data_IF_660270949010
#
_entry.id   IF_660270949010
#
_cell.length_a   1.000
_cell.length_b   1.000
_cell.length_c   1.000
_cell.angle_alpha   90.00
_cell.angle_beta   90.00
_cell.angle_gamma   90.00
#
_symmetry.space_group_name_H-M   'P 1'
#
loop_
_entity.id
_entity.type
_entity.pdbx_description
1 polymer ?
#
# COMPACT_ATOMS: atom_id res chain seq x y z
N UNK A 1 40.81 -14.35 27.64
CA UNK A 1 41.86 -15.17 28.95
C UNK A 1 40.74 -15.49 29.87
N UNK A 2 39.82 -16.17 29.75
CA UNK A 2 40.07 -17.46 30.32
C UNK A 2 39.37 -18.76 29.28
N UNK A 3 38.78 -18.63 27.86
CA UNK A 3 37.88 -19.34 27.40
C UNK A 3 38.40 -19.80 25.67
N UNK A 4 39.54 -19.02 25.80
CA UNK A 4 40.10 -20.11 24.28
C UNK A 4 41.18 -20.74 24.22
N UNK A 5 41.90 -20.99 25.35
CA UNK A 5 42.84 -22.01 25.74
C UNK A 5 42.28 -23.67 25.55
N UNK A 6 40.53 -23.94 26.21
CA UNK A 6 40.41 -24.79 26.35
C UNK A 6 40.08 -25.88 24.97
N UNK A 7 39.82 -24.92 23.72
CA UNK A 7 39.00 -25.09 22.97
C UNK A 7 40.28 -25.72 21.87
N UNK A 8 41.35 -25.15 21.93
CA UNK A 8 42.75 -25.10 21.01
C UNK A 8 43.06 -27.05 21.35
N UNK A 9 42.88 -26.98 22.79
CA UNK A 9 43.98 -27.88 23.31
C UNK A 9 43.11 -29.76 22.89
N UNK A 10 41.41 -29.84 22.66
CA UNK A 10 40.71 -30.20 22.02
C UNK A 10 40.59 -30.33 20.56
N UNK A 11 41.08 -29.18 19.99
CA UNK A 11 41.07 -29.37 18.61
C UNK A 11 42.49 -30.14 17.88
N UNK A 12 43.83 -29.88 18.90
CA UNK A 12 45.06 -30.13 18.86
C UNK A 12 45.17 -31.93 18.61
N UNK A 13 44.40 -32.65 19.63
CA UNK A 13 44.03 -34.23 20.54
C UNK A 13 43.40 -34.24 18.87
N UNK A 14 42.51 -33.79 18.72
CA UNK A 14 41.42 -34.81 17.73
C UNK A 14 42.53 -34.91 16.38
N UNK A 15 43.17 -34.31 15.90
CA UNK A 15 43.94 -34.12 14.64
C UNK A 15 44.99 -35.39 14.45
N UNK A 16 45.69 -35.52 15.95
CA UNK A 16 46.92 -36.87 15.85
C UNK A 16 46.01 -37.92 15.71
N UNK A 17 44.68 -38.13 16.34
CA UNK A 17 44.14 -39.45 16.05
C UNK A 17 43.65 -39.78 14.52
N UNK A 18 43.32 -38.68 13.73
CA UNK A 18 42.77 -38.65 12.55
C UNK A 18 43.99 -39.34 11.73
N UNK A 19 45.16 -38.30 12.08
CA UNK A 19 46.01 -39.50 10.77
C UNK A 19 46.58 -40.61 10.78
N UNK A 20 46.29 -41.14 12.71
CA UNK A 20 46.34 -42.61 12.98
C UNK A 20 45.47 -43.73 12.10
N UNK A 21 44.36 -43.15 12.06
CA UNK A 21 43.32 -44.10 11.51
C UNK A 21 43.56 -44.16 9.81
N UNK A 22 44.44 -43.07 9.32
CA UNK A 22 44.25 -43.17 7.83
C UNK A 22 45.10 -43.50 6.79
N UNK A 23 46.34 -44.19 7.95
CA UNK A 23 47.49 -45.15 7.69
C UNK A 23 46.68 -46.35 7.21
N UNK A 24 45.36 -47.20 7.10
CA UNK A 24 45.19 -48.32 7.02
C UNK A 24 44.26 -48.38 6.30
N UNK A 25 44.01 -48.07 4.93
CA UNK A 25 42.52 -48.32 3.80
C UNK A 25 43.33 -48.55 2.69
N UNK A 26 42.91 -49.69 2.00
CA UNK A 26 44.07 -49.94 0.50
C UNK A 26 42.92 -48.72 -0.32
N UNK A 27 44.01 -48.39 -0.98
CA UNK A 27 44.15 -47.42 -2.10
C UNK A 27 42.77 -47.33 -3.45
N UNK A 28 41.75 -48.58 -3.17
CA UNK A 28 40.49 -48.34 -3.82
C UNK A 28 39.49 -47.80 -3.05
N UNK A 29 39.43 -47.62 -1.78
CA UNK A 29 38.20 -47.41 -1.69
C UNK A 29 38.28 -45.54 -1.49
N UNK A 30 39.34 -45.11 -1.37
CA UNK A 30 39.40 -43.70 -1.12
C UNK A 30 38.83 -42.87 -2.41
N UNK A 31 39.32 -43.35 -3.91
CA UNK A 31 39.03 -42.88 -4.70
C UNK A 31 37.76 -43.24 -5.15
N UNK A 32 37.11 -44.15 -4.84
CA UNK A 32 35.51 -44.08 -4.87
C UNK A 32 34.60 -42.73 -3.93
N UNK A 33 35.19 -43.17 -2.77
CA UNK A 33 35.12 -41.95 -1.82
C UNK A 33 34.93 -40.37 -2.27
N UNK A 34 36.12 -40.08 -2.73
CA UNK A 34 36.57 -38.60 -3.54
C UNK A 34 35.76 -38.38 -4.50
N UNK A 35 35.23 -39.75 -5.66
CA UNK A 35 34.38 -39.65 -6.74
C UNK A 35 32.95 -39.03 -6.26
N UNK A 36 32.60 -39.83 -5.08
CA UNK A 36 31.20 -39.66 -4.52
C UNK A 36 30.82 -38.29 -4.03
N UNK A 37 31.89 -37.84 -2.93
CA UNK A 37 32.00 -36.72 -2.43
C UNK A 37 32.19 -35.47 -3.65
N UNK A 38 33.15 -35.40 -4.37
CA UNK A 38 33.11 -34.31 -6.04
C UNK A 38 31.56 -34.58 -6.78
N UNK A 39 30.80 -35.83 -6.24
CA UNK A 39 29.32 -35.95 -7.43
C UNK A 39 28.26 -34.89 -6.44
N UNK A 40 28.75 -35.49 -5.18
CA UNK A 40 27.77 -34.93 -4.27
C UNK A 40 27.66 -33.15 -3.88
N UNK A 41 29.08 -33.17 -4.00
CA UNK A 41 29.60 -31.29 -4.48
C UNK A 41 28.76 -30.70 -5.70
N UNK A 42 29.10 -31.13 -6.48
CA UNK A 42 28.32 -30.98 -8.05
C UNK A 42 27.12 -30.51 -8.51
N UNK A 43 26.48 -31.76 -7.47
CA UNK A 43 25.00 -31.61 -7.39
C UNK A 43 24.42 -30.56 -6.65
N UNK A 44 25.00 -30.80 -5.81
CA UNK A 44 24.58 -29.25 -4.37
C UNK A 44 25.15 -27.96 -5.06
N UNK A 45 26.54 -27.87 -6.23
CA UNK A 45 26.21 -26.71 -6.57
C UNK A 45 25.27 -26.37 -7.84
N UNK A 46 24.88 -27.58 -8.51
CA UNK A 46 24.03 -27.40 -9.34
C UNK A 46 22.27 -27.66 -8.82
N UNK A 47 22.20 -27.83 -7.57
CA UNK A 47 21.14 -27.38 -7.08
C UNK A 47 20.93 -25.93 -6.69
N UNK A 48 22.18 -25.73 -5.93
CA UNK A 48 22.21 -24.19 -5.64
C UNK A 48 22.43 -23.38 -6.92
N UNK A 49 22.88 -23.27 -8.12
CA UNK A 49 22.86 -23.08 -8.95
C UNK A 49 21.52 -22.96 -9.92
N UNK A 50 21.07 -23.77 -9.95
CA UNK A 50 18.82 -23.99 -9.45
C UNK A 50 18.15 -22.91 -8.70
N UNK A 51 18.60 -22.90 -7.47
CA UNK A 51 17.86 -22.25 -6.72
C UNK A 51 18.26 -21.10 -6.97
N UNK A 52 19.87 -19.93 -6.74
CA UNK A 52 20.38 -19.08 -7.29
C UNK A 52 19.76 -18.51 -8.54
N UNK A 53 19.48 -19.36 -9.75
CA UNK A 53 18.77 -18.49 -10.98
C UNK A 53 17.08 -18.93 -11.15
N UNK A 54 16.37 -18.80 -10.17
CA UNK A 54 14.92 -19.20 -9.98
C UNK A 54 14.88 -17.94 -9.03
N UNK A 55 15.82 -16.60 -9.07
CA UNK A 55 15.52 -15.39 -8.19
C UNK A 55 14.96 -14.01 -9.31
N UNK A 56 13.70 -14.19 -9.76
CA UNK A 56 13.52 -13.27 -10.97
C UNK A 56 12.25 -12.51 -9.82
N UNK A 57 12.94 -11.38 -8.65
CA UNK A 57 12.60 -10.86 -8.23
C UNK A 57 12.07 -9.69 -9.14
N UNK A 58 13.26 -9.16 -10.16
CA UNK A 58 12.47 -8.47 -11.34
C UNK A 58 12.46 -8.83 -13.20
N UNK A 59 12.63 -10.21 -12.94
CA UNK A 59 11.99 -10.60 -14.44
C UNK A 59 10.68 -11.34 -15.16
N UNK A 60 9.70 -11.04 -13.97
CA UNK A 60 8.51 -11.54 -13.89
C UNK A 60 7.88 -10.20 -14.67
N UNK A 61 8.51 -9.00 -14.81
CA UNK A 61 7.05 -8.03 -15.12
C UNK A 61 7.29 -8.10 -16.84
N UNK A 62 7.31 -8.88 -17.69
CA UNK A 62 7.07 -8.84 -19.19
C UNK A 62 7.43 -10.49 -19.68
N UNK A 63 6.23 -11.09 -18.56
CA UNK A 63 5.90 -12.43 -19.46
C UNK A 63 4.18 -12.46 -19.45
N UNK A 64 3.73 -11.81 -20.40
CA UNK A 64 2.46 -11.75 -20.79
C UNK A 64 1.72 -12.80 -21.20
N UNK A 65 1.38 -13.83 -20.66
CA UNK A 65 0.57 -15.11 -20.98
C UNK A 65 -0.50 -14.50 -21.18
N UNK A 66 -1.34 -14.01 -21.95
CA UNK A 66 -2.54 -13.47 -22.31
C UNK A 66 -3.83 -14.52 -21.75
N UNK A 67 -4.35 -14.19 -20.23
CA UNK A 67 -5.70 -14.74 -19.88
C UNK A 67 -6.39 -13.95 -20.86
N UNK A 68 -7.28 -15.06 -21.82
CA UNK A 68 -8.18 -14.83 -22.62
C UNK A 68 -9.72 -13.73 -21.12
N UNK A 69 -9.42 -12.83 -21.51
CA UNK A 69 -10.50 -11.69 -21.38
C UNK A 69 -11.81 -12.08 -21.85
N UNK A 70 -12.52 -12.90 -21.21
CA UNK A 70 -13.90 -13.15 -21.67
C UNK A 70 -14.77 -11.98 -21.49
N UNK A 71 -14.97 -11.19 -22.32
CA UNK A 71 -15.84 -10.12 -22.32
C UNK A 71 -16.93 -9.97 -21.66
N UNK A 72 -17.00 -9.07 -20.85
CA UNK A 72 -17.96 -8.57 -20.09
C UNK A 72 -19.63 -8.70 -20.28
N UNK A 73 -20.23 -9.40 -19.72
CA UNK A 73 -21.85 -9.35 -20.13
C UNK A 73 -22.21 -8.07 -20.21
N UNK A 74 -23.31 -7.37 -21.02
CA UNK A 74 -23.85 -5.86 -21.04
C UNK A 74 -24.41 -5.71 -19.35
N UNK A 75 -25.00 -6.67 -18.46
CA UNK A 75 -25.25 -6.34 -17.10
C UNK A 75 -23.94 -5.92 -16.37
N UNK A 76 -22.81 -7.32 -16.45
CA UNK A 76 -21.71 -6.66 -15.90
C UNK A 76 -20.95 -5.42 -15.91
N UNK A 77 -21.03 -4.87 -17.40
CA UNK A 77 -20.85 -3.57 -17.89
C UNK A 77 -21.54 -2.39 -17.17
N UNK A 78 -22.45 -2.96 -16.82
CA UNK A 78 -23.45 -1.81 -16.52
C UNK A 78 -23.13 -1.56 -15.41
N UNK A 79 -23.13 -2.43 -14.73
CA UNK A 79 -23.25 -2.33 -12.98
C UNK A 79 -21.85 -2.01 -12.56
N UNK A 80 -20.79 -2.45 -13.31
CA UNK A 80 -19.35 -1.61 -13.08
C UNK A 80 -18.78 -0.61 -13.59
N UNK A 81 -19.95 -0.01 -14.50
CA UNK A 81 -19.86 1.78 -14.80
C UNK A 81 -21.03 2.26 -13.42
N UNK A 82 -21.82 1.72 -13.17
CA UNK A 82 -22.67 2.15 -11.98
C UNK A 82 -21.44 2.55 -10.28
N UNK A 83 -20.74 1.15 -10.65
CA UNK A 83 -19.89 1.24 -8.90
C UNK A 83 -18.61 2.30 -9.68
N UNK A 84 -18.26 2.08 -10.63
CA UNK A 84 -17.39 3.30 -11.22
C UNK A 84 -17.33 4.65 -10.57
N UNK A 85 -18.59 5.08 -11.64
CA UNK A 85 -19.10 6.44 -11.24
C UNK A 85 -19.48 6.76 -9.60
N UNK A 86 -20.58 5.84 -8.88
CA UNK A 86 -20.43 6.13 -7.32
C UNK A 86 -19.14 6.42 -6.55
N UNK A 87 -18.26 5.75 -7.01
CA UNK A 87 -16.93 5.59 -6.28
C UNK A 87 -16.41 7.26 -7.02
N UNK A 88 -16.53 7.86 -8.08
CA UNK A 88 -16.03 8.88 -8.48
C UNK A 88 -17.18 10.33 -7.71
N UNK A 89 -17.97 10.22 -7.78
CA UNK A 89 -19.12 10.38 -7.20
C UNK A 89 -18.96 10.90 -5.23
N UNK A 90 -18.43 9.88 -4.88
CA UNK A 90 -18.40 10.02 -3.45
C UNK A 90 -16.77 10.69 -3.34
N UNK A 91 -16.15 10.44 -4.42
CA UNK A 91 -14.90 10.76 -3.96
C UNK A 91 -14.91 12.61 -3.74
N UNK A 92 -15.81 12.99 -5.21
CA UNK A 92 -15.87 14.59 -5.38
C UNK A 92 -16.53 14.83 -3.91
N UNK A 93 -17.38 14.47 -3.67
CA UNK A 93 -18.30 14.43 -2.59
C UNK A 93 -17.79 14.77 -1.50
N UNK A 94 -16.61 14.32 -1.00
CA UNK A 94 -15.75 13.76 0.21
C UNK A 94 -14.88 15.58 -0.08
N UNK A 95 -14.41 15.56 -0.97
CA UNK A 95 -13.15 16.81 -1.45
C UNK A 95 -14.07 18.10 -0.92
N UNK A 96 -15.79 17.99 -1.82
CA UNK A 96 -16.26 18.84 -1.30
C UNK A 96 -16.89 19.30 0.02
N UNK A 97 -16.75 18.45 0.77
CA UNK A 97 -16.95 18.24 2.14
C UNK A 97 -15.81 19.14 3.06
N UNK A 98 -15.04 18.38 2.59
CA UNK A 98 -13.64 18.83 3.38
C UNK A 98 -13.34 20.47 2.81
N UNK A 99 -13.44 20.74 1.58
CA UNK A 99 -13.32 22.06 1.21
C UNK A 99 -14.53 23.06 2.17
N UNK A 100 -15.38 22.63 2.39
CA UNK A 100 -16.85 23.52 2.81
C UNK A 100 -16.52 23.73 4.39
N UNK A 101 -15.93 22.74 5.33
CA UNK A 101 -15.47 22.56 6.08
C UNK A 101 -14.04 23.39 6.50
N UNK A 102 -13.73 23.52 5.27
CA UNK A 102 -11.95 24.34 5.51
C UNK A 102 -12.63 25.61 5.51
N UNK A 103 -12.93 26.29 4.34
CA UNK A 103 -13.59 27.70 4.27
C UNK A 103 -14.91 28.15 4.93
N UNK A 104 -15.57 26.98 4.99
CA UNK A 104 -16.71 27.85 5.61
C UNK A 104 -17.25 26.93 7.05
N UNK A 105 -16.27 27.16 8.01
CA UNK A 105 -16.66 26.10 9.27
C UNK A 105 -17.77 26.59 9.84
N UNK A 106 -17.84 27.93 9.79
CA UNK A 106 -19.41 28.39 10.48
C UNK A 106 -20.80 27.53 10.54
N UNK A 107 -20.46 26.59 9.24
CA UNK A 107 -22.09 25.89 9.38
C UNK A 107 -22.24 24.40 9.72
N UNK A 108 -20.44 24.07 10.57
CA UNK A 108 -20.08 22.74 11.39
C UNK A 108 -20.16 23.14 12.69
N UNK A 109 -20.15 21.76 13.25
CA UNK A 109 -19.62 21.70 14.58
C UNK A 109 -18.41 22.07 14.90
N UNK A 110 -17.68 22.22 16.20
CA UNK A 110 -16.17 21.77 16.79
C UNK A 110 -16.14 20.18 16.51
N UNK A 111 -16.94 19.27 17.07
CA UNK A 111 -17.17 18.57 16.51
C UNK A 111 -16.66 17.65 15.43
N UNK A 112 -17.25 17.94 14.76
CA UNK A 112 -17.31 17.80 13.26
C UNK A 112 -15.96 18.31 12.32
N UNK A 113 -15.59 19.59 12.33
CA UNK A 113 -14.15 19.97 11.90
C UNK A 113 -13.00 18.84 12.64
N UNK A 114 -12.72 18.59 14.04
CA UNK A 114 -12.46 17.46 14.86
C UNK A 114 -12.18 16.25 14.47
N UNK A 115 -13.33 15.54 14.47
CA UNK A 115 -13.40 14.21 13.46
C UNK A 115 -12.96 14.44 12.44
N UNK A 116 -13.49 14.76 11.45
CA UNK A 116 -12.58 15.28 10.16
C UNK A 116 -11.35 15.17 9.86
N UNK A 117 -10.50 15.81 11.49
CA UNK A 117 -9.23 15.87 11.53
C UNK A 117 -8.87 14.16 12.01
N UNK A 118 -9.39 13.85 12.81
CA UNK A 118 -8.87 12.40 13.21
C UNK A 118 -9.33 11.62 12.23
N UNK A 119 -10.40 11.66 11.36
CA UNK A 119 -10.35 10.51 10.15
C UNK A 119 -9.45 10.52 8.81
N UNK A 120 -8.80 11.63 8.71
CA UNK A 120 -7.61 11.52 7.91
C UNK A 120 -6.06 11.09 8.73
N UNK A 121 -5.95 11.37 10.11
CA UNK A 121 -5.11 10.41 10.92
C UNK A 121 -5.81 8.63 10.48
N UNK A 122 -7.05 8.39 10.81
CA UNK A 122 -7.03 7.16 10.29
C UNK A 122 -6.84 6.59 8.99
N UNK A 123 -7.20 7.21 8.28
CA UNK A 123 -6.36 7.12 6.66
C UNK A 123 -5.32 6.94 6.29
N UNK A 124 -4.08 6.62 7.15
CA UNK A 124 -3.08 6.14 7.77
C UNK A 124 -3.43 5.25 7.48
N UNK A 125 -3.86 4.39 8.61
CA UNK A 125 -4.03 2.72 9.39
C UNK A 125 -4.73 2.05 7.58
N UNK A 126 -5.63 2.97 7.19
CA UNK A 126 -6.38 1.98 5.98
C UNK A 126 -5.28 2.04 4.65
N UNK A 127 -4.57 3.07 4.40
CA UNK A 127 -3.86 2.90 3.12
C UNK A 127 -2.55 1.70 3.37
N UNK A 128 -2.10 2.01 4.51
CA UNK A 128 -1.00 1.02 4.54
C UNK A 128 -1.73 -0.52 4.73
N UNK A 129 -2.85 -1.02 5.60
CA UNK A 129 -3.56 -2.14 5.52
C UNK A 129 -3.74 -2.26 4.16
N UNK A 130 -4.04 -1.45 3.16
CA UNK A 130 -4.29 -2.06 1.95
C UNK A 130 -2.89 -2.86 1.27
N UNK A 131 -1.72 -2.10 1.73
CA UNK A 131 -0.79 -2.47 0.85
C UNK A 131 -0.38 -3.90 1.46
N UNK A 132 -0.35 -4.24 2.83
CA UNK A 132 -0.36 -5.43 3.51
C UNK A 132 -1.22 -6.39 3.03
N UNK A 133 -2.50 -6.13 3.00
CA UNK A 133 -3.69 -7.26 2.34
C UNK A 133 -3.56 -7.54 1.55
N UNK A 134 -3.18 -6.75 0.43
CA UNK A 134 -2.52 -7.13 -0.86
C UNK A 134 -1.36 -7.92 -1.12
N UNK A 135 -0.13 -7.46 -0.45
CA UNK A 135 0.47 -8.70 -0.42
C UNK A 135 0.37 -10.01 0.12
N UNK A 136 -0.55 -10.38 1.34
CA UNK A 136 -0.75 -10.93 2.14
C UNK A 136 -1.78 -12.31 1.51
N UNK A 137 -2.65 -11.18 0.59
CA UNK A 137 -4.32 -11.54 0.05
C UNK A 137 -4.30 -13.19 -0.12
N UNK A 138 -3.13 -14.03 -0.42
CA UNK A 138 -3.12 -15.42 -0.35
C UNK A 138 -2.70 -16.20 0.52
N UNK A 139 -1.84 -15.60 1.83
CA UNK A 139 -1.81 -16.26 3.02
C UNK A 139 -3.07 -15.89 4.06
N UNK A 140 -2.65 -17.31 5.15
CA UNK A 140 -3.47 -16.74 6.49
C UNK A 140 -3.19 -15.64 7.57
N UNK A 141 -2.03 -15.15 7.05
CA UNK A 141 -1.76 -13.71 7.56
C UNK A 141 -2.79 -13.16 7.71
N UNK A 142 -3.40 -12.50 6.39
CA UNK A 142 -4.62 -11.81 6.63
C UNK A 142 -4.96 -12.02 8.00
N UNK A 143 -5.79 -13.36 8.15
CA UNK A 143 -6.83 -12.89 9.35
C UNK A 143 -5.88 -12.89 10.84
N UNK A 144 -4.61 -12.83 10.64
CA UNK A 144 -3.66 -11.81 12.05
C UNK A 144 -3.68 -10.86 11.74
N UNK A 145 -3.68 -10.02 10.34
CA UNK A 145 -3.71 -8.49 10.50
C UNK A 145 -4.90 -7.95 10.50
N UNK A 146 -5.99 -8.52 10.18
CA UNK A 146 -7.61 -8.25 11.29
C UNK A 146 -7.26 -7.59 12.47
N UNK A 147 -6.99 -8.10 13.49
CA UNK A 147 -7.17 -7.78 14.81
C UNK A 147 -6.30 -6.74 15.07
N UNK A 148 -5.19 -6.94 14.53
CA UNK A 148 -3.72 -5.91 14.82
C UNK A 148 -4.56 -4.17 14.04
N UNK A 149 -5.15 -4.58 13.23
CA UNK A 149 -5.44 -3.35 12.56
C UNK A 149 -6.79 -2.77 12.86
N UNK A 150 -7.65 -4.00 13.95
CA UNK A 150 -9.01 -3.46 14.55
C UNK A 150 -8.33 -2.83 15.82
N UNK A 151 -7.34 -3.10 16.49
CA UNK A 151 -6.61 -2.19 17.66
C UNK A 151 -6.21 -0.95 17.09
N UNK A 152 -5.56 -0.59 16.08
CA UNK A 152 -5.43 0.55 15.98
C UNK A 152 -7.20 1.81 15.52
N UNK A 153 -7.95 0.89 14.80
CA UNK A 153 -9.52 1.56 14.71
C UNK A 153 -10.32 1.66 16.26
N UNK A 154 -9.61 0.51 17.20
CA UNK A 154 -10.50 1.36 18.47
C UNK A 154 -9.59 2.36 19.17
N UNK A 155 -8.03 2.32 19.21
CA UNK A 155 -7.81 3.56 19.31
C UNK A 155 -8.29 5.25 19.30
N UNK A 156 -8.07 4.66 17.48
CA UNK A 156 -8.33 5.78 16.91
C UNK A 156 -9.95 6.20 17.00
N UNK A 157 -10.78 5.19 17.10
CA UNK A 157 -12.17 5.55 17.79
C UNK A 157 -12.44 6.27 19.08
N UNK A 158 -11.38 5.74 20.07
CA UNK A 158 -11.39 6.44 21.19
C UNK A 158 -11.00 7.84 21.48
N UNK A 159 -10.31 8.71 20.26
CA UNK A 159 -10.27 9.72 19.68
C UNK A 159 -11.30 10.99 19.59
N UNK A 160 -12.49 10.34 18.52
CA UNK A 160 -13.53 10.59 18.25
C UNK A 160 -14.20 11.31 19.36
N UNK A 161 -14.77 12.76 18.66
CA UNK A 161 -16.14 13.26 19.61
C UNK A 161 -17.36 12.94 19.35
N UNK A 162 -17.73 12.35 20.70
CA UNK A 162 -19.50 12.03 20.29
C UNK A 162 -19.27 10.39 20.58
N UNK A 163 -20.35 9.54 21.06
CA UNK A 163 -20.70 8.56 21.34
C UNK A 163 -20.89 7.41 20.04
N UNK A 164 -20.31 7.80 19.16
CA UNK A 164 -20.49 7.38 18.19
C UNK A 164 -19.45 6.37 17.03
N UNK A 165 -19.68 5.02 16.91
CA UNK A 165 -18.54 4.40 16.59
C UNK A 165 -17.73 4.06 15.27
N UNK A 166 -18.11 5.03 14.49
CA UNK A 166 -18.23 5.49 13.19
C UNK A 166 -16.87 5.04 12.82
N UNK A 167 -15.65 4.78 13.44
CA UNK A 167 -14.03 4.34 12.94
C UNK A 167 -14.36 3.12 12.53
N UNK A 168 -15.01 2.42 14.10
CA UNK A 168 -15.18 0.72 13.89
C UNK A 168 -15.83 0.23 12.84
N UNK A 169 -17.43 1.22 12.69
CA UNK A 169 -18.07 0.40 11.38
C UNK A 169 -17.22 0.90 10.06
N UNK A 170 -16.66 1.90 9.91
CA UNK A 170 -15.80 2.28 8.47
C UNK A 170 -14.97 1.10 8.66
N UNK A 171 -14.32 1.07 9.30
CA UNK A 171 -12.92 -0.29 9.52
C UNK A 171 -13.65 -1.35 9.31
N UNK A 172 -14.77 -1.70 9.92
CA UNK A 172 -15.10 -3.19 9.50
C UNK A 172 -15.54 -3.25 8.28
N UNK A 173 -16.38 -2.28 7.27
CA UNK A 173 -16.74 -1.80 5.66
C UNK A 173 -15.91 -2.24 4.85
N UNK A 174 -13.98 -1.23 5.20
CA UNK A 174 -13.38 -1.28 4.35
C UNK A 174 -12.33 -2.70 4.49
N UNK A 175 -12.09 -3.04 5.40
CA UNK A 175 -11.31 -4.54 5.84
C UNK A 175 -12.05 -5.80 5.17
N UNK A 176 -13.65 -5.57 5.40
CA UNK A 176 -14.58 -6.88 5.17
C UNK A 176 -14.60 -6.70 3.19
N UNK A 177 -14.55 -5.54 2.88
CA UNK A 177 -14.40 -5.67 1.13
C UNK A 177 -12.99 -5.41 0.89
N UNK A 178 -11.96 -5.22 1.47
CA UNK A 178 -10.81 -5.92 1.14
C UNK A 178 -10.16 -7.20 1.08
N UNK A 179 -11.11 -7.90 2.41
CA UNK A 179 -11.14 -9.32 2.01
C UNK A 179 -11.68 -10.33 1.42
N UNK A 180 -12.46 -9.61 1.14
CA UNK A 180 -13.64 -10.03 -0.13
C UNK A 180 -12.91 -10.13 -1.71
N UNK A 181 -12.50 -8.63 -1.91
CA UNK A 181 -11.51 -8.64 -2.96
C UNK A 181 -10.38 -9.06 -3.12
N UNK A 182 -9.82 -9.46 -1.55
CA UNK A 182 -8.36 -10.16 -1.78
C UNK A 182 -8.95 -11.60 -2.44
N UNK A 183 -10.05 -12.17 -1.79
CA UNK A 183 -10.31 -13.83 -2.08
C UNK A 183 -10.18 -13.38 -3.80
N UNK A 184 -11.52 -12.64 -4.36
CA UNK A 184 -11.43 -12.43 -5.77
C UNK A 184 -10.27 -13.14 -6.81
N UNK A 185 -9.27 -12.49 -6.28
CA UNK A 185 -8.03 -12.30 -6.68
C UNK A 185 -7.33 -13.69 -7.23
N UNK A 186 -7.64 -14.22 -8.26
CA UNK A 186 -7.26 -15.36 -8.60
C UNK A 186 -5.81 -15.75 -9.69
N UNK A 187 -5.62 -14.55 -10.21
CA UNK A 187 -3.81 -14.49 -10.96
C UNK A 187 -3.02 -13.71 -10.08
N UNK A 188 -1.57 -14.36 -10.38
CA UNK A 188 -0.82 -13.47 -9.96
C UNK A 188 -0.68 -12.49 -10.15
N UNK A 189 -0.91 -11.46 -11.90
CA UNK A 189 -0.79 -10.64 -12.02
C UNK A 189 -1.67 -9.47 -11.73
N UNK A 190 -3.10 -10.07 -11.43
CA UNK A 190 -3.81 -9.73 -10.72
C UNK A 190 -3.64 -8.91 -9.37
N UNK A 191 -3.23 -9.45 -8.32
CA UNK A 191 -2.60 -9.58 -6.94
C UNK A 191 -1.35 -8.44 -7.31
N UNK A 192 -0.68 -8.69 -8.43
CA UNK A 192 0.54 -7.91 -8.47
C UNK A 192 0.35 -6.09 -8.68
N UNK A 193 -1.03 -6.03 -9.54
CA UNK A 193 -1.70 -4.84 -10.15
C UNK A 193 -2.38 -4.07 -9.07
N UNK A 194 -3.03 -5.29 -8.01
CA UNK A 194 -4.00 -4.94 -6.92
C UNK A 194 -2.62 -4.05 -6.01
N UNK A 195 -1.26 -4.84 -5.71
CA UNK A 195 -0.59 -4.43 -4.71
C UNK A 195 0.40 -3.03 -5.37
N UNK A 196 0.27 -2.86 -6.82
CA UNK A 196 0.89 -1.88 -7.32
C UNK A 196 -0.08 -0.44 -7.10
N UNK A 197 -1.34 -0.75 -7.03
CA UNK A 197 -2.34 0.38 -6.74
C UNK A 197 -2.06 1.01 -5.71
N UNK A 198 -2.30 -0.19 -4.62
CA UNK A 198 -2.06 0.23 -3.14
C UNK A 198 -0.83 0.83 -2.66
N UNK A 199 -0.01 0.52 -3.49
CA UNK A 199 1.38 0.90 -3.04
C UNK A 199 1.53 2.32 -3.70
N UNK A 200 0.92 2.74 -5.05
CA UNK A 200 0.82 4.14 -5.25
C UNK A 200 -0.17 5.12 -4.64
N UNK A 201 -1.02 4.22 -4.17
CA UNK A 201 -2.05 5.03 -2.61
C UNK A 201 -1.30 5.52 -1.65
N UNK A 202 -0.17 4.31 -1.12
CA UNK A 202 0.60 4.89 -0.44
C UNK A 202 1.48 5.65 -0.64
N UNK A 203 1.58 5.75 -1.37
CA UNK A 203 2.65 6.80 -2.18
C UNK A 203 2.10 8.10 -1.94
N UNK A 204 1.22 8.35 -2.77
CA UNK A 204 0.13 9.77 -3.07
C UNK A 204 0.14 9.94 -1.13
N UNK A 205 -0.31 9.15 -0.61
CA UNK A 205 -0.55 9.62 1.09
C UNK A 205 0.72 10.34 1.43
N UNK A 206 2.26 9.43 1.37
CA UNK A 206 3.02 10.23 1.51
C UNK A 206 3.65 11.15 1.62
N UNK A 207 3.24 11.80 0.04
CA UNK A 207 3.94 13.04 -1.14
C UNK A 207 2.82 13.83 -0.41
N UNK A 208 1.53 13.39 -0.15
CA UNK A 208 1.03 14.36 0.49
C UNK A 208 1.18 15.06 1.76
N UNK A 209 1.55 14.27 2.89
CA UNK A 209 1.57 14.73 3.83
C UNK A 209 2.93 15.14 3.89
N UNK A 210 3.83 14.75 3.63
CA UNK A 210 5.09 15.52 3.34
C UNK A 210 4.89 16.91 3.10
N UNK A 211 4.00 17.04 1.76
CA UNK A 211 4.38 18.47 1.11
C UNK A 211 3.74 19.43 2.52
N UNK A 212 2.26 18.70 2.77
CA UNK A 212 1.73 19.76 3.79
C UNK A 212 2.41 20.21 4.80
N UNK A 213 3.31 19.48 5.44
CA UNK A 213 4.22 19.27 6.77
C UNK A 213 5.39 20.35 6.52
N UNK A 214 6.15 20.24 5.45
CA UNK A 214 7.09 20.76 4.84
C UNK A 214 6.31 22.22 4.65
N UNK A 215 5.68 21.95 3.51
CA UNK A 215 5.02 23.30 2.93
C UNK A 215 3.91 24.23 3.89
N UNK A 216 3.59 23.69 5.49
CA UNK A 216 2.80 24.55 6.39
C UNK A 216 2.10 25.96 6.56
N UNK A 217 3.61 26.75 6.35
CA UNK A 217 3.19 28.06 6.14
C UNK A 217 3.07 28.31 4.78
N UNK A 218 2.72 27.63 3.51
CA UNK A 218 2.08 28.43 2.64
C UNK A 218 0.26 27.55 2.15
N UNK A 219 0.19 26.96 3.76
CA UNK A 219 -1.49 26.35 3.31
C UNK A 219 -2.23 27.45 4.38
N UNK A 220 -3.03 27.71 3.27
CA UNK A 220 -4.17 29.23 3.53
C UNK A 220 -5.00 28.65 5.10
N UNK A 221 -5.45 29.69 5.91
CA UNK A 221 -6.11 29.13 7.08
C UNK A 221 -7.84 28.58 6.37
N UNK A 222 -8.41 29.20 5.50
CA UNK A 222 -9.41 29.23 5.03
C UNK A 222 -10.34 29.86 6.18
N UNK A 223 -11.12 29.95 6.09
CA UNK A 223 -11.90 30.08 7.43
C UNK A 223 -11.46 29.90 8.82
N UNK A 224 -11.27 28.64 8.72
CA UNK A 224 -10.12 28.03 10.15
C UNK A 224 -9.15 29.02 10.75
N UNK A 225 -9.18 30.10 10.68
CA UNK A 225 -8.51 31.30 11.07
C UNK A 225 -8.28 30.93 12.90
N UNK A 226 -6.98 31.50 13.27
CA UNK A 226 -7.04 31.46 14.64
C UNK A 226 -7.85 32.20 15.58
N UNK A 227 -8.11 33.28 15.04
CA UNK A 227 -9.49 33.58 15.89
C UNK A 227 -11.08 33.30 15.89
N UNK A 228 -11.20 32.89 14.88
CA UNK A 228 -11.86 31.89 14.30
C UNK A 228 -12.25 30.37 15.57
N UNK A 229 -11.00 30.27 15.19
CA UNK A 229 -10.45 28.74 16.28
C UNK A 229 -11.12 28.99 18.17
N UNK A 230 -10.70 30.62 18.45
CA UNK A 230 -10.33 30.96 19.74
C UNK A 230 -12.11 31.39 19.78
N UNK A 231 -13.17 31.73 19.18
CA UNK A 231 -13.86 31.98 19.05
C UNK A 231 -15.43 31.08 19.58
N UNK A 232 -14.79 30.14 18.94
CA UNK A 232 -15.68 28.93 18.98
C UNK A 232 -15.11 28.20 20.37
N UNK A 233 -14.09 28.58 21.33
CA UNK A 233 -13.54 27.68 22.17
C UNK A 233 -12.63 26.51 21.82
N UNK A 234 -12.35 25.98 20.59
CA UNK A 234 -11.73 25.04 19.73
C UNK A 234 -11.02 24.41 20.91
N UNK A 235 -9.49 24.87 21.15
CA UNK A 235 -8.75 24.58 21.50
C UNK A 235 -9.14 23.79 23.52
N UNK A 236 -10.32 24.51 23.59
CA UNK A 236 -10.85 23.64 25.35
C UNK A 236 -11.48 22.55 24.95
N UNK A 237 -12.30 22.06 23.73
CA UNK A 237 -13.76 21.64 23.20
C UNK A 237 -12.78 20.19 22.75
N UNK A 238 -11.26 20.25 22.47
CA UNK A 238 -11.00 18.83 21.70
C UNK A 238 -10.58 17.64 22.47
N UNK A 239 -10.24 16.70 22.78
CA UNK A 239 -10.06 16.17 23.47
C UNK A 239 -8.68 15.51 23.25
N UNK A 240 -7.79 15.73 22.36
CA UNK A 240 -6.05 15.74 21.87
C UNK A 240 -5.39 16.88 21.80
N UNK A 241 -4.49 16.96 21.91
CA UNK A 241 -4.05 18.88 22.05
C UNK A 241 -2.39 18.50 21.20
N UNK A 242 -2.59 18.03 20.15
CA UNK A 242 -1.32 17.70 19.11
C UNK A 242 -0.91 18.71 18.14
N UNK A 243 -0.15 18.96 17.64
CA UNK A 243 0.32 20.46 17.01
C UNK A 243 -0.18 20.10 15.69
N UNK A 244 -1.02 19.17 15.81
CA UNK A 244 -1.62 18.22 14.13
C UNK A 244 -3.08 18.49 14.76
N UNK A 245 -3.60 18.38 15.69
CA UNK A 245 -4.95 18.91 15.94
C UNK A 245 -5.69 20.01 16.70
N UNK A 246 -4.27 21.17 16.79
CA UNK A 246 -4.22 22.31 17.37
C UNK A 246 -4.81 23.15 16.00
N UNK A 247 -4.54 23.04 14.80
CA UNK A 247 -4.01 22.98 13.69
C UNK A 247 -5.20 22.54 12.40
N UNK A 248 -6.26 22.45 12.91
CA UNK A 248 -7.30 21.70 11.70
C UNK A 248 -7.17 21.92 10.10
N UNK A 249 -6.87 23.09 10.13
CA UNK A 249 -6.84 23.84 8.23
C UNK A 249 -5.37 23.25 7.71
N UNK A 250 -4.53 22.56 8.77
CA UNK A 250 -3.38 21.27 7.76
C UNK A 250 -3.93 20.16 8.03
N UNK A 251 -4.73 19.51 8.59
CA UNK A 251 -5.48 18.02 8.05
C UNK A 251 -6.18 18.69 6.98
N UNK A 252 -7.11 19.66 6.63
CA UNK A 252 -8.13 19.62 5.76
C UNK A 252 -7.49 19.72 4.25
N UNK A 253 -6.41 20.61 4.33
CA UNK A 253 -4.97 20.87 3.30
C UNK A 253 -4.93 19.50 2.67
N UNK A 254 -4.68 18.44 3.85
CA UNK A 254 -3.57 17.23 3.45
C UNK A 254 -4.87 16.48 2.59
N UNK A 255 -5.81 16.45 3.25
CA UNK A 255 -7.35 15.79 3.03
C UNK A 255 -7.42 16.05 1.29
N UNK A 256 -7.70 17.61 1.32
CA UNK A 256 -8.20 18.11 -0.47
C UNK A 256 -7.36 17.38 -1.34
N UNK A 257 -6.00 17.30 -0.60
CA UNK A 257 -4.85 16.81 -1.95
C UNK A 257 -5.01 15.29 -2.13
N UNK A 258 -4.85 14.58 -0.94
CA UNK A 258 -5.12 13.17 -0.83
C UNK A 258 -6.10 12.64 -1.87
N UNK A 259 -7.30 13.50 -1.63
CA UNK A 259 -8.49 13.17 -2.52
C UNK A 259 -8.57 13.69 -3.59
N UNK A 260 -8.14 14.73 -4.00
CA UNK A 260 -7.79 15.52 -5.39
C UNK A 260 -7.13 14.84 -5.99
N UNK A 261 -6.07 14.59 -5.57
CA UNK A 261 -4.61 14.60 -6.91
C UNK A 261 -5.24 13.07 -7.48
N UNK A 262 -5.24 12.18 -7.16
CA UNK A 262 -5.86 10.83 -7.47
C UNK A 262 -7.22 11.25 -9.01
N UNK A 263 -8.26 12.18 -7.98
CA UNK A 263 -9.21 12.55 -9.29
C UNK A 263 -8.96 13.39 -10.16
N UNK A 264 -7.82 14.38 -9.98
CA UNK A 264 -7.55 14.82 -10.77
C UNK A 264 -6.65 14.12 -12.14
N UNK A 265 -5.60 13.34 -11.66
CA UNK A 265 -5.34 12.38 -12.52
C UNK A 265 -6.21 12.00 -13.24
N UNK A 266 -6.93 11.15 -12.96
CA UNK A 266 -7.15 10.25 -13.61
C UNK A 266 -9.01 11.10 -14.69
N UNK A 267 -8.78 11.91 -14.42
CA UNK A 267 -9.74 13.53 -14.85
C UNK A 267 -9.17 13.68 -16.07
N UNK A 268 -7.79 14.15 -15.88
CA UNK A 268 -6.79 14.23 -17.01
C UNK A 268 -6.50 13.24 -17.99
N UNK A 269 -5.88 11.71 -17.50
CA UNK A 269 -6.04 10.71 -18.58
C UNK A 269 -6.96 10.80 -19.21
N UNK A 270 -8.32 10.82 -18.59
CA UNK A 270 -9.65 10.72 -19.25
C UNK A 270 -10.39 11.50 -20.06
N UNK A 271 -9.85 12.76 -20.33
CA UNK A 271 -9.83 14.16 -21.22
C UNK A 271 -8.22 13.83 -22.06
N UNK A 272 -7.49 13.83 -21.75
CA UNK A 272 -6.62 13.59 -22.60
C UNK A 272 -6.51 12.10 -23.94
N UNK A 273 -7.26 11.02 -23.10
CA UNK A 273 -7.85 9.94 -24.36
C UNK A 273 -8.66 10.33 -24.91
N UNK A 274 -9.47 11.06 -24.83
CA UNK A 274 -10.84 11.47 -25.77
C UNK A 274 -10.29 12.70 -25.94
N UNK A 275 -9.11 13.63 -26.47
CA UNK A 275 -8.57 14.73 -27.23
C UNK A 275 -7.84 13.77 -27.97
N UNK A 276 -7.21 12.68 -28.12
CA UNK A 276 -6.16 11.89 -29.11
C UNK A 276 -7.30 11.44 -29.83
N UNK A 277 -8.29 11.15 -29.44
CA UNK A 277 -9.38 10.24 -30.55
C UNK A 277 -9.87 11.09 -31.20
N UNK A 278 -10.27 12.35 -30.64
CA UNK A 278 -10.82 13.35 -31.51
C UNK A 278 -9.93 13.41 -32.81
N UNK A 279 -8.62 14.34 -32.45
CA UNK A 279 -7.26 14.74 -33.54
C UNK A 279 -6.81 13.57 -34.10
N UNK A 280 -7.28 12.19 -33.69
CA UNK A 280 -7.20 11.02 -34.82
C UNK A 280 -8.08 10.99 -35.62
N UNK A 281 -9.38 11.21 -35.26
CA UNK A 281 -10.65 11.19 -36.59
C UNK A 281 -10.68 12.22 -37.34
N UNK A 282 -10.07 13.74 -36.51
CA UNK A 282 -9.89 15.10 -37.68
C UNK A 282 -9.16 14.42 -38.40
N UNK A 283 -7.82 13.97 -38.17
CA UNK A 283 -6.42 13.70 -39.13
C UNK A 283 -6.87 12.57 -40.53
N UNK A 284 -7.71 11.64 -39.87
CA UNK A 284 -8.05 10.78 -40.70
C UNK A 284 -9.31 10.94 -42.04
N UNK A 285 -9.96 12.08 -41.30
CA UNK A 285 -11.08 12.71 -42.44
C UNK A 285 -10.10 13.35 -43.21
N UNK A 286 -9.22 14.21 -42.20
CA UNK A 286 -8.28 15.49 -43.64
C UNK A 286 -7.62 14.52 -44.93
N UNK A 287 -6.97 13.70 -44.37
CA UNK A 287 -6.18 13.01 -45.27
C UNK A 287 -6.98 12.28 -46.28
N UNK A 288 -8.80 11.69 -45.94
CA UNK A 288 -9.49 10.92 -46.85
C UNK A 288 -10.23 12.28 -47.99
N UNK A 289 -9.95 13.73 -47.47
CA UNK A 289 -10.23 14.70 -48.46
C UNK A 289 -9.56 15.38 -49.25
N UNK A 290 -8.39 14.95 -48.75
CA UNK A 290 -7.03 15.87 -50.03
C UNK A 290 -6.80 14.82 -50.87
N UNK A 291 -7.53 13.27 -51.09
CA UNK A 291 -7.04 11.85 -52.09
C UNK A 291 -8.40 11.85 -52.75
N UNK A 292 -9.40 12.88 -52.53
CA UNK A 292 -10.05 12.90 -53.77
C UNK A 292 -9.83 14.54 -54.49
#
# INVERSE_FOLDING_TARGET
MFFIKDILYVLLFADERLKKIMAKTPKSKVATQKEITQKKQHALLQKNKRQQYDDPIFSSFVETTSAKYLPLTPLQRGVQFFFSLFDYTTQLLYIVFIITVWWFPEHFSVQTIYNLTVLFLFEFILVHSGVFMAAFARTKLVFALIPFYGIFALIINSMIMGDENLIIWLYAVIVANRIINGYQVKTKEEMGKNLFYSALLVLNFMLCLFSVMIFKFLVPYGGLTPQYLNKIDYLYLIPQHSDYFNFPHIGMAYGALFYGIPLACITYINILSIYKRIMFKIKTRKIRTTRR
#
